data_IF_377945072246
#
_entry.id   IF_377945072246
#
_cell.length_a   1.000
_cell.length_b   1.000
_cell.length_c   1.000
_cell.angle_alpha   90.00
_cell.angle_beta   90.00
_cell.angle_gamma   90.00
#
_symmetry.space_group_name_H-M   'P 1'
#
loop_
_entity.id
_entity.type
_entity.pdbx_description
1 polymer ?
#
# COMPACT_ATOMS: atom_id res chain seq x y z
N UNK A 1 -20.72 -0.68 9.16
CA UNK A 1 -19.72 -0.89 8.41
C UNK A 1 -18.56 -1.48 9.72
N UNK A 2 -17.76 -2.36 9.99
CA UNK A 2 -16.97 -3.03 11.07
C UNK A 2 -15.73 -1.95 10.65
N UNK A 3 -14.72 -2.11 11.57
CA UNK A 3 -13.92 -0.81 11.70
C UNK A 3 -12.69 -0.99 11.55
N UNK A 4 -12.64 -2.08 10.15
CA UNK A 4 -11.54 -2.50 9.42
C UNK A 4 -11.85 -3.12 8.22
N UNK A 5 -13.42 -2.73 7.63
CA UNK A 5 -13.95 -3.34 6.48
C UNK A 5 -13.01 -2.61 5.34
N UNK A 6 -12.86 -3.89 4.29
CA UNK A 6 -12.46 -3.76 2.96
C UNK A 6 -12.28 -3.21 2.42
N UNK A 7 -11.70 -1.95 1.40
CA UNK A 7 -12.60 -1.28 0.34
C UNK A 7 -12.72 -1.43 -1.06
N UNK A 8 -13.90 -0.73 -1.44
CA UNK A 8 -14.07 -0.58 -2.79
C UNK A 8 -14.18 0.79 -3.28
N UNK A 9 -12.93 0.43 -4.72
CA UNK A 9 -13.07 1.54 -5.23
C UNK A 9 -13.77 1.90 -6.53
N UNK A 10 -14.02 2.80 -7.60
CA UNK A 10 -14.25 3.61 -8.79
C UNK A 10 -13.09 3.64 -9.46
N UNK A 11 -13.42 3.62 -10.43
CA UNK A 11 -12.58 4.01 -11.63
C UNK A 11 -11.53 5.06 -11.83
N UNK A 12 -12.18 6.54 -11.18
CA UNK A 12 -11.90 7.27 -10.76
C UNK A 12 -10.73 7.51 -10.07
N UNK A 13 -11.45 7.01 -8.30
CA UNK A 13 -10.77 6.92 -7.31
C UNK A 13 -8.99 5.81 -7.88
N UNK A 14 -9.14 4.68 -8.57
CA UNK A 14 -8.09 4.37 -8.48
C UNK A 14 -7.45 5.08 -10.04
N UNK A 15 -7.80 5.64 -11.03
CA UNK A 15 -6.63 6.45 -11.14
C UNK A 15 -6.47 7.52 -10.52
N UNK A 16 -6.79 8.40 -9.59
CA UNK A 16 -6.40 9.35 -9.08
C UNK A 16 -5.01 8.60 -7.63
N UNK A 17 -5.21 7.26 -7.72
CA UNK A 17 -4.49 7.10 -6.31
C UNK A 17 -3.72 6.79 -7.30
N UNK A 18 -3.38 5.94 -8.12
CA UNK A 18 -2.36 5.91 -9.40
C UNK A 18 -1.21 6.87 -10.12
N UNK A 19 -1.93 8.23 -9.71
CA UNK A 19 -0.96 9.15 -10.47
C UNK A 19 -0.87 9.51 -8.93
N UNK A 20 -1.27 9.31 -7.86
CA UNK A 20 -0.74 10.13 -6.42
C UNK A 20 1.06 8.79 -6.34
N UNK A 21 0.58 7.08 -6.53
CA UNK A 21 1.70 6.50 -6.50
C UNK A 21 3.19 6.91 -7.10
N UNK A 22 2.37 6.94 -8.25
CA UNK A 22 3.45 7.64 -9.48
C UNK A 22 4.22 8.80 -8.82
N UNK A 23 3.76 9.64 -8.21
CA UNK A 23 3.96 10.95 -7.92
C UNK A 23 5.03 10.59 -6.51
N UNK A 24 4.72 9.85 -5.54
CA UNK A 24 5.41 9.58 -4.37
C UNK A 24 6.91 8.45 -4.65
N UNK A 25 6.51 8.17 -6.34
CA UNK A 25 7.94 7.23 -6.43
C UNK A 25 8.84 8.01 -7.02
N UNK A 26 8.58 9.03 -7.87
CA UNK A 26 9.04 10.45 -8.50
C UNK A 26 9.56 11.26 -7.32
N UNK A 27 9.17 11.73 -6.18
CA UNK A 27 9.89 12.62 -5.33
C UNK A 27 10.31 11.30 -4.60
N UNK A 28 10.60 10.23 -4.60
CA UNK A 28 11.69 9.33 -3.57
C UNK A 28 12.66 9.34 -4.54
N UNK A 29 12.49 8.98 -5.92
CA UNK A 29 13.81 9.11 -6.54
C UNK A 29 14.40 10.41 -7.06
N UNK A 30 13.78 11.60 -7.04
CA UNK A 30 14.72 12.81 -7.31
C UNK A 30 15.20 13.13 -5.80
N UNK A 31 15.05 12.93 -4.65
CA UNK A 31 15.26 13.04 -3.48
C UNK A 31 16.89 11.80 -3.26
N UNK A 32 16.49 10.55 -3.76
CA UNK A 32 17.70 9.72 -3.65
C UNK A 32 18.55 9.48 -5.12
N UNK A 33 19.46 8.83 -5.24
CA UNK A 33 20.23 9.38 -6.18
C UNK A 33 19.77 7.92 -7.51
N UNK A 34 18.41 7.92 -7.30
CA UNK A 34 17.43 6.79 -8.06
C UNK A 34 17.77 7.61 -9.57
N UNK A 35 16.75 6.05 -10.80
CA UNK A 35 16.51 6.30 -11.90
C UNK A 35 15.27 6.77 -12.34
N UNK A 36 15.20 7.97 -12.36
CA UNK A 36 14.12 8.69 -13.20
C UNK A 36 13.40 8.40 -13.90
N UNK A 37 12.40 7.87 -14.46
CA UNK A 37 11.99 7.29 -15.64
C UNK A 37 9.75 6.55 -15.18
N UNK A 38 8.91 7.86 -15.62
CA UNK A 38 7.72 8.12 -15.45
C UNK A 38 7.40 7.58 -17.26
N UNK A 39 7.54 6.29 -17.35
CA UNK A 39 6.56 6.21 -18.53
C UNK A 39 4.98 6.22 -18.56
N UNK A 40 3.87 6.55 -19.27
CA UNK A 40 2.43 5.87 -19.40
C UNK A 40 2.35 4.91 -18.56
N UNK A 41 3.89 3.68 -19.73
CA UNK A 41 3.48 2.24 -18.85
C UNK A 41 3.53 2.07 -17.76
N UNK A 42 3.97 2.76 -16.90
CA UNK A 42 4.21 2.53 -15.50
C UNK A 42 3.25 2.76 -14.81
N UNK A 43 2.14 3.91 -15.24
CA UNK A 43 1.15 4.40 -14.58
C UNK A 43 0.06 3.70 -14.67
N UNK A 44 -0.25 2.76 -16.02
CA UNK A 44 -1.25 1.38 -16.21
C UNK A 44 -0.69 0.20 -15.37
N UNK A 45 0.40 0.27 -14.97
CA UNK A 45 0.51 -0.91 -14.52
C UNK A 45 0.42 -0.95 -12.89
N UNK A 46 0.60 0.11 -12.17
CA UNK A 46 0.19 0.33 -10.84
C UNK A 46 -1.36 0.69 -11.11
N UNK A 47 -1.99 1.36 -12.19
CA UNK A 47 -3.60 1.00 -11.97
C UNK A 47 -4.04 -0.34 -11.93
N UNK A 48 -3.16 -1.37 -12.53
CA UNK A 48 -3.15 -2.86 -12.85
C UNK A 48 -3.42 -3.34 -11.79
N UNK A 49 -2.74 -2.91 -10.55
CA UNK A 49 -2.25 -3.10 -9.24
C UNK A 49 -3.55 -3.17 -8.21
N UNK A 50 -3.87 -1.65 -8.56
CA UNK A 50 -5.23 -0.98 -7.81
C UNK A 50 -6.58 -1.78 -8.34
N UNK A 51 -6.66 -2.23 -9.28
CA UNK A 51 -7.93 -2.47 -10.03
C UNK A 51 -7.73 -4.30 -9.40
N UNK A 52 -6.86 -4.79 -9.21
CA UNK A 52 -6.98 -6.21 -8.62
C UNK A 52 -7.13 -6.13 -7.44
N UNK A 53 -7.00 -5.19 -6.36
CA UNK A 53 -7.38 -5.01 -5.19
C UNK A 53 -8.50 -4.57 -4.48
N UNK A 54 -8.58 -3.34 -5.30
CA UNK A 54 -9.67 -2.17 -5.00
C UNK A 54 -11.09 -2.37 -5.64
N UNK A 55 -10.66 -3.07 -6.73
CA UNK A 55 -11.79 -2.38 -8.02
C UNK A 55 -13.26 -4.12 -7.31
N UNK A 56 -14.17 -3.70 -7.64
CA UNK A 56 -15.58 -4.95 -8.47
C UNK A 56 -14.99 -4.94 -9.72
N UNK A 57 -15.01 -6.94 -10.36
CA UNK A 57 -14.27 -6.80 -11.25
C UNK A 57 -15.92 -8.49 -11.43
N UNK A 58 -16.16 -8.21 -12.84
CA UNK A 58 -17.78 -9.38 -13.28
C UNK A 58 -18.17 -9.30 -12.20
N UNK A 59 -18.97 -7.85 -11.80
CA UNK A 59 -19.81 -7.54 -10.60
C UNK A 59 -19.43 -8.64 -8.98
N UNK A 60 -18.14 -9.21 -8.88
CA UNK A 60 -17.36 -9.92 -7.82
C UNK A 60 -16.69 -8.47 -6.73
N UNK A 61 -16.92 -8.67 -5.73
CA UNK A 61 -16.22 -7.52 -4.62
C UNK A 61 -14.70 -7.33 -4.88
N UNK A 62 -13.83 -6.89 -4.45
CA UNK A 62 -12.40 -6.84 -4.20
C UNK A 62 -12.26 -7.92 -2.73
N UNK A 63 -13.00 -8.02 -1.48
CA UNK A 63 -13.03 -8.42 -0.35
C UNK A 63 -13.83 -10.31 -0.88
N UNK A 64 -14.30 -10.68 -2.02
CA UNK A 64 -15.01 -11.68 -1.94
C UNK A 64 -13.81 -12.56 -2.98
N UNK A 65 -13.87 -11.79 -3.86
CA UNK A 65 -12.78 -12.44 -4.91
C UNK A 65 -11.46 -13.25 -4.41
N UNK A 66 -11.00 -11.96 -3.45
CA UNK A 66 -9.56 -12.15 -3.02
C UNK A 66 -9.44 -12.76 -1.53
N UNK A 67 -10.52 -13.19 -0.87
CA UNK A 67 -10.44 -13.70 -0.32
C UNK A 67 -10.05 -13.05 1.20
N UNK A 68 -10.80 -11.40 1.68
CA UNK A 68 -10.09 -10.10 2.36
C UNK A 68 -11.14 -10.18 3.48
N UNK A 69 -10.64 -10.31 4.54
CA UNK A 69 -11.21 -10.03 5.75
C UNK A 69 -11.17 -8.95 6.17
N UNK A 70 -10.86 -8.17 6.32
CA UNK A 70 -10.31 -6.53 6.56
C UNK A 70 -9.32 -6.02 5.05
N UNK A 71 -9.24 -4.59 5.45
CA UNK A 71 -8.71 -3.93 4.88
C UNK A 71 -6.97 -3.75 5.54
N UNK A 72 -6.51 -4.98 6.20
CA UNK A 72 -4.70 -4.98 6.33
C UNK A 72 -4.84 -6.25 5.06
N UNK A 73 -5.52 -7.53 5.21
CA UNK A 73 -5.43 -8.70 4.54
C UNK A 73 -5.30 -7.78 2.73
N UNK A 74 -6.28 -6.71 2.52
CA UNK A 74 -6.53 -6.26 1.33
C UNK A 74 -5.05 -5.30 1.04
N UNK A 75 -4.45 -4.62 2.20
CA UNK A 75 -3.04 -3.63 1.87
C UNK A 75 -2.34 -4.67 1.66
N UNK A 76 -2.12 -5.60 2.43
CA UNK A 76 -0.99 -6.58 2.43
C UNK A 76 -0.96 -7.10 0.98
N UNK A 77 -2.08 -7.52 0.36
CA UNK A 77 -2.00 -8.24 -1.19
C UNK A 77 -1.37 -6.98 -2.29
N UNK A 78 -2.32 -5.74 -2.13
CA UNK A 78 -1.81 -4.42 -2.54
C UNK A 78 -0.28 -4.22 -2.38
N UNK A 79 0.32 -4.40 -1.29
CA UNK A 79 1.97 -4.15 -0.86
C UNK A 79 2.64 -5.39 -1.69
N UNK A 80 2.25 -6.77 -1.84
CA UNK A 80 3.29 -7.55 -2.05
C UNK A 80 3.00 -7.04 -3.98
N UNK A 81 1.87 -7.24 -4.62
CA UNK A 81 2.18 -6.82 -5.97
C UNK A 81 2.51 -5.40 -6.17
N UNK A 82 2.88 -4.30 -5.25
CA UNK A 82 2.99 -3.01 -6.21
C UNK A 82 4.98 -3.58 -5.51
N UNK A 83 4.93 -3.81 -4.53
CA UNK A 83 6.66 -4.06 -4.65
C UNK A 83 7.85 -5.57 -4.82
N UNK A 84 6.79 -6.57 -5.48
CA UNK A 84 7.26 -7.54 -5.87
C UNK A 84 7.45 -7.68 -7.82
N UNK A 85 6.19 -6.82 -7.94
CA UNK A 85 6.33 -6.89 -9.59
C UNK A 85 6.88 -6.15 -10.59
N UNK A 86 8.19 -5.47 -9.57
CA UNK A 86 9.36 -4.59 -10.19
C UNK A 86 8.15 -3.16 -11.16
N UNK A 87 7.18 -2.40 -11.01
CA UNK A 87 6.40 -1.90 -11.43
C UNK A 87 6.75 -0.35 -11.77
N UNK A 88 8.24 -0.62 -10.84
CA UNK A 88 8.84 1.20 -11.17
C UNK A 88 10.84 0.73 -11.03
N UNK A 89 11.08 0.94 -11.87
CA UNK A 89 12.70 0.72 -12.53
C UNK A 89 13.10 0.89 -11.29
N UNK A 90 12.90 1.58 -10.39
CA UNK A 90 13.84 1.81 -8.63
C UNK A 90 12.95 1.75 -7.53
N UNK A 91 13.21 2.13 -6.26
CA UNK A 91 12.31 2.58 -5.32
C UNK A 91 10.91 1.93 -5.19
N UNK A 92 10.62 0.65 -5.53
CA UNK A 92 9.40 0.16 -5.30
C UNK A 92 8.79 -0.40 -3.93
N UNK A 93 9.79 -0.92 -2.77
CA UNK A 93 9.47 -0.74 -1.97
C UNK A 93 9.35 0.29 -1.11
N UNK A 94 10.15 1.47 -1.43
CA UNK A 94 9.95 2.36 -0.66
C UNK A 94 8.88 3.51 -0.45
N UNK A 95 8.15 2.95 -2.40
CA UNK A 95 6.74 3.67 -2.76
C UNK A 95 5.75 2.89 -2.09
N UNK A 96 6.23 1.46 -2.06
CA UNK A 96 4.96 0.56 -1.08
C UNK A 96 4.65 1.11 0.23
N UNK A 97 5.92 1.09 1.19
CA UNK A 97 6.08 1.70 2.25
C UNK A 97 4.82 2.63 2.60
N UNK A 98 5.14 3.93 1.66
CA UNK A 98 4.06 5.20 1.86
C UNK A 98 3.08 5.22 1.49
N UNK A 99 2.50 4.18 0.02
CA UNK A 99 1.69 4.20 -0.03
C UNK A 99 0.50 3.69 0.85
N UNK A 100 1.19 2.46 1.28
CA UNK A 100 0.46 1.59 2.59
C UNK A 100 0.36 2.81 3.82
N UNK A 101 0.97 3.90 3.86
CA UNK A 101 1.29 4.47 5.47
C UNK A 101 -0.20 5.52 4.80
N UNK A 102 -0.15 5.98 3.62
CA UNK A 102 -1.18 6.87 2.67
C UNK A 102 -2.40 6.26 2.42
N UNK A 103 -2.38 4.87 2.46
CA UNK A 103 -3.61 3.94 2.71
C UNK A 103 -4.65 4.41 3.65
N UNK A 104 -3.83 3.59 4.85
CA UNK A 104 -4.35 3.74 6.28
C UNK A 104 -4.63 4.62 6.77
N UNK A 105 -3.83 6.08 6.67
CA UNK A 105 -4.08 7.23 7.11
C UNK A 105 -5.49 7.71 6.92
N UNK A 106 -5.44 7.61 5.49
CA UNK A 106 -6.76 8.14 4.86
C UNK A 106 -8.04 7.17 5.18
N UNK A 107 -8.05 6.41 5.82
CA UNK A 107 -9.12 5.07 6.52
C UNK A 107 -9.14 5.24 7.61
N UNK A 108 -8.51 6.64 7.98
CA UNK A 108 -8.31 6.95 10.20
C UNK A 108 -7.61 6.11 11.04
N UNK A 109 -6.72 4.97 10.36
CA UNK A 109 -5.99 4.11 10.72
C UNK A 109 -4.51 4.74 10.73
N UNK A 110 -3.87 4.25 11.99
CA UNK A 110 -2.58 4.60 12.37
C UNK A 110 -1.37 3.51 13.21
N UNK A 111 -0.31 3.54 12.12
CA UNK A 111 0.16 2.09 12.96
C UNK A 111 1.63 2.12 14.19
N UNK A 112 1.35 1.91 15.22
CA UNK A 112 2.19 1.73 15.76
C UNK A 112 3.43 1.37 16.04
N UNK A 113 4.41 1.93 15.69
CA UNK A 113 5.83 1.05 15.16
C UNK A 113 7.19 2.23 14.84
N UNK A 114 8.21 1.86 15.12
CA UNK A 114 9.08 2.34 15.16
C UNK A 114 9.71 3.13 14.55
N UNK A 115 9.50 4.49 14.17
CA UNK A 115 9.68 5.64 13.13
C UNK A 115 11.40 5.78 13.34
N UNK A 116 12.39 4.83 12.93
CA UNK A 116 13.79 5.39 12.59
C UNK A 116 13.68 6.45 11.54
N UNK A 117 14.94 7.26 12.46
CA UNK A 117 14.83 8.28 11.62
C UNK A 117 16.28 7.83 10.05
N UNK A 118 16.30 6.36 9.94
CA UNK A 118 16.92 5.52 8.53
C UNK A 118 15.76 4.69 8.11
N UNK A 119 15.52 5.10 6.67
CA UNK A 119 14.62 4.69 6.19
C UNK A 119 13.98 2.73 6.28
N UNK A 120 15.56 2.15 6.09
CA UNK A 120 15.96 1.19 5.91
C UNK A 120 15.58 0.35 7.62
N UNK A 121 15.63 1.24 8.44
CA UNK A 121 15.41 0.72 9.98
C UNK A 121 13.79 0.65 10.26
N UNK A 122 13.15 1.55 9.33
CA UNK A 122 11.56 1.40 9.57
C UNK A 122 11.18 -0.11 9.56
N UNK A 123 10.10 -0.47 10.54
CA UNK A 123 9.37 -1.87 10.65
C UNK A 123 8.43 -2.04 9.55
N UNK A 124 8.15 -0.84 8.68
CA UNK A 124 7.22 -1.27 7.65
C UNK A 124 8.17 -1.86 6.29
N UNK A 125 9.11 -0.87 6.20
CA UNK A 125 9.89 -0.98 5.44
C UNK A 125 10.62 -2.68 5.41
N UNK A 126 11.07 -2.77 6.49
CA UNK A 126 11.60 -4.29 6.95
C UNK A 126 10.68 -5.42 6.65
N UNK A 127 9.03 -5.17 6.71
CA UNK A 127 7.94 -6.37 6.80
C UNK A 127 7.53 -6.40 5.30
N UNK A 128 7.86 -5.07 4.41
CA UNK A 128 7.65 -5.36 3.08
C UNK A 128 9.03 -5.80 2.26
N UNK A 129 9.80 -5.95 3.01
CA UNK A 129 11.47 -6.42 2.27
C UNK A 129 11.42 -7.84 2.50
N UNK A 130 10.69 -8.40 3.65
CA UNK A 130 10.71 -9.70 4.12
C UNK A 130 9.98 -10.20 2.81
N UNK A 131 8.70 -9.64 2.76
CA UNK A 131 7.59 -10.05 1.56
C UNK A 131 8.19 -10.22 0.13
N UNK A 132 8.90 -8.86 -0.08
CA UNK A 132 9.79 -9.46 -1.38
C UNK A 132 11.25 -10.35 -1.54
N UNK A 133 11.60 -10.46 -0.63
CA UNK A 133 12.61 -11.33 -0.43
C UNK A 133 11.84 -12.99 -0.02
N UNK A 134 10.51 -13.45 0.15
CA UNK A 134 9.88 -14.54 0.58
C UNK A 134 9.68 -15.18 2.12
N UNK A 135 10.44 -14.13 2.71
CA UNK A 135 11.14 -14.55 4.10
C UNK A 135 9.38 -14.73 5.00
N UNK A 136 8.71 -13.96 4.33
CA UNK A 136 7.08 -14.28 4.93
C UNK A 136 6.14 -14.16 4.27
N UNK A 137 5.02 -15.08 4.66
CA UNK A 137 3.39 -15.00 3.17
C UNK A 137 3.27 -13.65 3.46
N UNK A 138 2.15 -13.60 2.50
CA UNK A 138 1.02 -12.19 2.85
C UNK A 138 0.18 -12.09 3.86
N UNK A 139 0.05 -13.34 4.36
CA UNK A 139 -0.70 -13.26 5.50
C UNK A 139 -0.15 -13.16 6.91
N UNK A 140 0.95 -12.45 6.92
CA UNK A 140 2.12 -12.50 8.31
C UNK A 140 2.13 -11.14 8.02
N UNK A 141 2.11 -10.12 6.66
CA UNK A 141 2.22 -8.90 6.24
C UNK A 141 0.52 -8.50 7.08
N UNK A 142 -0.56 -8.73 6.72
CA UNK A 142 -2.01 -8.40 7.05
C UNK A 142 -1.86 -8.54 8.59
N UNK A 143 -1.35 -9.39 9.51
CA UNK A 143 -1.26 -10.08 10.83
C UNK A 143 -0.15 -8.86 11.76
N UNK A 144 1.05 -8.22 10.68
CA UNK A 144 1.85 -7.79 11.35
C UNK A 144 0.73 -6.15 11.33
N UNK A 145 0.56 -5.60 9.97
CA UNK A 145 -0.56 -4.49 9.61
C UNK A 145 -1.51 -4.39 11.37
N UNK A 146 -1.98 -5.43 10.80
CA UNK A 146 -3.23 -5.53 12.21
C UNK A 146 -2.99 -5.61 13.57
N UNK A 147 -1.99 -6.17 13.84
CA UNK A 147 -1.54 -5.60 15.36
C UNK A 147 -0.75 -4.76 15.57
N UNK A 148 -0.58 -4.17 14.67
CA UNK A 148 0.20 -2.76 15.37
C UNK A 148 -1.04 -1.56 14.72
N UNK A 149 -1.89 -1.50 14.41
CA UNK A 149 -2.53 -0.93 13.84
C UNK A 149 -4.23 -0.19 14.82
N UNK A 150 -4.46 1.08 15.22
CA UNK A 150 -5.07 1.71 15.95
C UNK A 150 -5.58 2.87 15.12
N UNK A 151 -7.28 3.19 15.44
CA UNK A 151 -7.67 4.60 14.96
C UNK A 151 -7.35 5.02 15.54
N UNK A 152 -7.35 6.48 14.70
CA UNK A 152 -7.11 7.68 15.25
C UNK A 152 -8.34 8.30 15.95
N UNK A 153 -8.21 8.25 16.71
CA UNK A 153 -8.97 9.17 17.60
C UNK A 153 -9.25 10.47 17.44
N UNK A 154 -10.49 10.63 17.52
CA UNK A 154 -10.96 11.79 17.42
C UNK A 154 -10.40 12.70 18.91
N UNK A 155 -9.50 13.30 18.78
CA UNK A 155 -9.59 14.10 20.27
C UNK A 155 -9.23 15.35 19.08
N UNK A 156 -10.28 16.11 18.90
CA UNK A 156 -10.10 17.53 18.85
C UNK A 156 -10.57 18.22 20.38
N UNK A 157 -9.49 18.75 20.09
CA UNK A 157 -8.70 20.07 21.78
C UNK A 157 -9.58 21.02 21.23
N UNK A 158 -10.70 21.17 21.93
CA UNK A 158 -11.72 22.86 21.38
C UNK A 158 -10.65 23.59 22.56
#
# INVERSE_FOLDING_TARGET
MRQYDALVWNEEQIIAFAEIVCSIQREIVDTSQGLATVKQEVQGSVENVLYSSFAIIFDEYPADRNNYTDIFDQIADFATHLAKDHIFPDANKRTTVLTCVALLRNNGIILDIEDSANPFDNALYKWIQNIVEGKIERASLAEQLRSHAHLLSNEVNY
#
